data_IF_601130488908
#
_entry.id   IF_601130488908
#
_cell.length_a   1.000
_cell.length_b   1.000
_cell.length_c   1.000
_cell.angle_alpha   90.00
_cell.angle_beta   90.00
_cell.angle_gamma   90.00
#
_symmetry.space_group_name_H-M   'P 1'
#
loop_
_entity.id
_entity.type
_entity.pdbx_description
1 polymer ?
#
# COMPACT_ATOMS: atom_id res chain seq x y z
N UNK A 1 63.31 -15.11 47.76
CA UNK A 1 62.46 -14.29 47.55
C UNK A 1 62.09 -14.16 46.02
N UNK A 2 61.47 -15.15 45.48
CA UNK A 2 60.10 -14.47 44.97
C UNK A 2 59.71 -13.21 44.71
N UNK A 3 59.57 -13.01 43.48
CA UNK A 3 57.73 -12.40 43.39
C UNK A 3 58.11 -12.60 41.68
N UNK A 4 56.61 -13.49 41.83
CA UNK A 4 56.29 -14.02 40.20
C UNK A 4 55.34 -12.51 39.77
N UNK A 5 55.60 -12.50 38.52
CA UNK A 5 54.33 -11.89 37.75
C UNK A 5 53.46 -12.24 36.90
N UNK A 6 52.40 -13.11 36.98
CA UNK A 6 51.73 -13.82 35.67
C UNK A 6 51.15 -12.83 35.14
N UNK A 7 51.19 -12.57 34.13
CA UNK A 7 50.41 -11.47 33.10
C UNK A 7 49.56 -12.56 32.52
N UNK A 8 47.90 -12.49 32.99
CA UNK A 8 46.37 -12.98 32.40
C UNK A 8 45.88 -12.27 30.83
N UNK A 9 46.60 -13.08 30.22
CA UNK A 9 45.64 -12.25 29.33
C UNK A 9 44.49 -13.47 29.00
N UNK A 10 43.56 -11.96 29.17
CA UNK A 10 42.13 -12.41 29.33
C UNK A 10 41.76 -12.49 27.20
N UNK A 11 42.04 -13.54 26.63
CA UNK A 11 41.09 -13.33 25.44
C UNK A 11 39.77 -13.52 25.62
N UNK A 12 39.09 -12.55 25.13
CA UNK A 12 37.58 -12.12 24.90
C UNK A 12 37.15 -12.76 23.78
N UNK A 13 36.14 -13.46 24.03
CA UNK A 13 34.85 -14.19 23.34
C UNK A 13 34.63 -13.33 22.87
N UNK A 14 34.41 -13.39 21.38
CA UNK A 14 33.89 -12.78 20.13
C UNK A 14 33.03 -13.29 19.90
N UNK A 15 31.88 -13.56 20.74
CA UNK A 15 30.72 -13.69 20.77
C UNK A 15 29.65 -12.95 19.28
N UNK A 16 30.07 -13.66 18.13
CA UNK A 16 28.96 -13.38 16.85
C UNK A 16 28.14 -13.54 17.47
N UNK A 17 27.04 -11.87 17.20
CA UNK A 17 25.38 -11.73 17.75
C UNK A 17 25.02 -11.92 16.13
N UNK A 18 24.40 -12.94 16.34
CA UNK A 18 24.08 -13.12 15.07
C UNK A 18 22.51 -12.53 15.53
N UNK A 19 22.62 -11.34 14.57
CA UNK A 19 21.51 -10.16 14.50
C UNK A 19 20.15 -10.88 13.66
N UNK A 20 19.39 -11.87 14.64
CA UNK A 20 18.05 -12.48 14.60
C UNK A 20 17.71 -10.84 13.80
N UNK A 21 16.97 -10.66 12.82
CA UNK A 21 16.39 -9.76 11.85
C UNK A 21 15.08 -9.44 12.46
N UNK A 22 14.79 -8.87 13.63
CA UNK A 22 13.34 -9.08 14.23
C UNK A 22 11.86 -8.90 12.66
N UNK A 23 10.89 -9.56 13.02
CA UNK A 23 10.16 -10.02 12.07
C UNK A 23 9.45 -8.52 11.44
N UNK A 24 9.71 -8.35 10.25
CA UNK A 24 9.49 -7.12 9.32
C UNK A 24 7.71 -6.52 10.10
N UNK A 25 7.63 -5.19 10.37
CA UNK A 25 6.90 -5.18 10.90
C UNK A 25 5.07 -4.96 10.60
N UNK A 26 4.46 -5.21 11.27
CA UNK A 26 3.03 -5.59 10.45
C UNK A 26 2.26 -4.43 10.91
N UNK A 27 1.71 -4.34 9.62
CA UNK A 27 0.10 -3.39 9.70
C UNK A 27 -0.87 -4.30 9.88
N UNK A 28 -1.56 -3.78 10.91
CA UNK A 28 -3.41 -4.46 10.74
C UNK A 28 -4.02 -3.92 9.89
N UNK A 29 -4.84 -4.35 8.94
CA UNK A 29 -5.22 -3.59 7.78
C UNK A 29 -6.70 -4.43 7.99
N UNK A 30 -7.52 -3.55 8.51
CA UNK A 30 -8.84 -4.30 8.98
C UNK A 30 -8.50 -5.62 9.86
N UNK A 31 -9.24 -7.18 9.53
CA UNK A 31 -8.70 -8.52 10.15
C UNK A 31 -7.60 -8.81 9.93
N UNK A 32 -6.64 -8.43 8.72
CA UNK A 32 -5.14 -9.03 8.69
C UNK A 32 -4.33 -8.41 8.59
N UNK A 33 -3.14 -8.89 8.84
CA UNK A 33 -1.57 -8.57 8.79
C UNK A 33 -1.12 -8.61 7.57
N UNK A 34 -0.38 -7.29 6.67
CA UNK A 34 -0.07 -7.28 5.84
C UNK A 34 1.45 -6.67 6.25
N UNK A 35 2.53 -7.14 5.88
CA UNK A 35 3.95 -6.54 6.07
C UNK A 35 3.49 -5.04 6.10
N UNK A 36 4.06 -3.87 6.58
CA UNK A 36 4.30 -2.75 6.15
C UNK A 36 4.37 -2.15 5.63
N UNK A 37 5.86 -2.98 5.01
CA UNK A 37 6.95 -2.59 3.64
C UNK A 37 6.26 -3.18 2.43
N UNK A 38 5.33 -3.52 2.27
CA UNK A 38 4.17 -3.79 1.46
C UNK A 38 2.64 -3.07 1.02
N UNK A 39 2.93 -1.89 1.62
CA UNK A 39 1.85 -0.90 1.55
C UNK A 39 2.05 0.19 0.66
N UNK A 40 1.42 0.47 -0.26
CA UNK A 40 1.63 1.81 -0.85
C UNK A 40 0.56 3.04 -0.33
N UNK A 41 0.57 4.18 -0.66
CA UNK A 41 -0.20 5.33 -0.73
C UNK A 41 -0.26 5.61 -2.24
N UNK A 42 -1.29 5.37 -2.71
CA UNK A 42 -1.80 6.23 -4.37
C UNK A 42 -2.60 7.45 -4.70
N UNK A 43 -2.12 7.76 -5.14
CA UNK A 43 -3.00 8.89 -5.56
C UNK A 43 -3.31 8.88 -7.39
N UNK A 44 -4.77 8.62 -7.48
CA UNK A 44 -5.87 9.02 -9.08
C UNK A 44 -6.11 9.98 -9.48
N UNK A 45 -6.26 10.22 -11.05
CA UNK A 45 -7.25 11.14 -11.17
C UNK A 45 -8.36 10.32 -12.18
N UNK A 46 -9.51 9.61 -11.49
CA UNK A 46 -10.33 8.92 -12.19
C UNK A 46 -11.64 10.13 -13.07
N UNK A 47 -11.67 9.56 -14.35
CA UNK A 47 -13.32 10.53 -14.63
C UNK A 47 -14.10 9.33 -15.09
N UNK A 48 -15.36 9.48 -14.73
CA UNK A 48 -16.30 8.68 -15.14
C UNK A 48 -16.45 8.81 -16.69
N UNK A 49 -17.43 7.79 -16.76
CA UNK A 49 -17.74 7.18 -18.69
C UNK A 49 -18.91 7.64 -18.88
N UNK A 50 -19.83 7.99 -17.72
CA UNK A 50 -21.01 8.55 -17.50
C UNK A 50 -21.61 9.37 -16.54
N UNK A 51 -22.49 10.11 -16.47
CA UNK A 51 -22.53 11.27 -15.46
C UNK A 51 -22.70 10.93 -14.00
N UNK A 52 -22.26 11.86 -13.00
CA UNK A 52 -22.21 11.25 -11.60
C UNK A 52 -22.86 12.30 -10.90
N UNK A 53 -23.14 12.29 -9.68
CA UNK A 53 -23.37 13.12 -9.11
C UNK A 53 -22.29 13.61 -7.96
N UNK A 54 -21.68 14.46 -8.30
CA UNK A 54 -20.34 14.67 -7.24
C UNK A 54 -20.70 14.99 -5.68
N UNK A 55 -21.63 15.03 -5.24
CA UNK A 55 -22.05 15.62 -3.80
C UNK A 55 -22.59 14.24 -3.12
N UNK A 56 -22.66 12.95 -3.30
CA UNK A 56 -22.69 11.90 -3.56
C UNK A 56 -21.27 10.86 -2.82
N UNK A 57 -21.04 11.70 -1.78
CA UNK A 57 -19.09 11.45 -1.53
C UNK A 57 -19.32 10.48 -0.70
N UNK A 58 -20.14 9.90 -0.02
CA UNK A 58 -20.25 8.71 0.71
C UNK A 58 -20.09 7.56 -0.34
N UNK A 59 -21.18 7.36 -1.72
CA UNK A 59 -21.44 6.15 -1.94
C UNK A 59 -20.18 6.89 -3.42
N UNK A 60 -19.37 7.70 -3.40
CA UNK A 60 -18.08 8.01 -4.19
C UNK A 60 -16.92 7.12 -3.38
N UNK A 61 -16.95 7.40 -2.48
CA UNK A 61 -16.28 7.00 -1.31
C UNK A 61 -16.13 5.69 -2.01
N UNK A 62 -17.01 4.59 -1.12
CA UNK A 62 -17.64 3.39 -1.43
C UNK A 62 -17.16 2.69 -3.13
N UNK A 63 -17.69 3.12 -3.54
CA UNK A 63 -17.55 3.38 -5.08
C UNK A 63 -16.05 3.12 -5.42
N UNK A 64 -14.82 4.07 -5.23
CA UNK A 64 -13.71 4.10 -5.55
C UNK A 64 -12.74 2.69 -4.86
N UNK A 65 -13.17 2.48 -3.82
CA UNK A 65 -12.69 1.15 -3.15
C UNK A 65 -13.15 0.29 -3.81
N UNK A 66 -14.10 0.11 -4.28
CA UNK A 66 -14.84 -1.46 -4.60
C UNK A 66 -14.13 -1.74 -6.20
N UNK A 67 -13.85 -0.41 -6.86
CA UNK A 67 -12.97 -0.21 -8.46
C UNK A 67 -12.10 -0.61 -8.33
N UNK A 68 -10.80 0.03 -7.19
CA UNK A 68 -9.38 -0.14 -7.11
C UNK A 68 -9.43 -1.73 -6.79
N UNK A 69 -10.24 -2.17 -5.86
CA UNK A 69 -9.79 -3.39 -5.37
C UNK A 69 -10.22 -4.94 -6.12
N UNK A 70 -11.25 -4.15 -6.77
CA UNK A 70 -11.29 -5.17 -7.72
C UNK A 70 -10.64 -5.36 -9.13
N UNK A 71 -10.03 -4.29 -9.60
CA UNK A 71 -8.85 -4.26 -10.49
C UNK A 71 -7.99 -4.75 -9.89
N UNK A 72 -7.22 -4.46 -8.74
CA UNK A 72 -6.50 -5.08 -8.32
C UNK A 72 -6.59 -6.87 -8.02
N UNK A 73 -7.54 -7.03 -7.68
CA UNK A 73 -8.05 -8.82 -7.39
C UNK A 73 -8.01 -9.00 -8.96
N UNK A 74 -8.57 -8.69 -9.98
CA UNK A 74 -8.49 -8.84 -11.15
C UNK A 74 -6.89 -9.77 -11.75
N UNK A 75 -6.17 -8.90 -11.30
CA UNK A 75 -4.60 -9.36 -11.89
C UNK A 75 -3.72 -10.87 -11.84
N UNK A 76 -3.29 -11.31 -12.63
CA UNK A 76 -2.82 -12.55 -12.42
C UNK A 76 -1.61 -13.15 -11.06
N UNK A 77 -2.06 -13.95 -10.29
CA UNK A 77 -0.99 -14.08 -9.38
C UNK A 77 -1.40 -13.67 -7.96
N UNK A 78 -2.53 -12.32 -8.28
CA UNK A 78 -3.32 -12.10 -6.73
C UNK A 78 -4.23 -13.09 -6.51
N UNK A 79 -4.04 -13.80 -5.72
CA UNK A 79 -5.10 -14.77 -5.19
C UNK A 79 -5.58 -14.21 -4.85
N UNK A 80 -7.51 -14.28 -4.60
CA UNK A 80 -8.11 -13.26 -3.74
C UNK A 80 -8.15 -12.79 -2.31
N UNK A 81 -6.91 -13.11 -1.61
CA UNK A 81 -6.30 -12.35 -0.70
C UNK A 81 -6.96 -10.63 -0.96
N UNK A 82 -7.17 -10.36 0.45
CA UNK A 82 -7.72 -9.40 0.47
C UNK A 82 -6.83 -8.29 0.41
N UNK A 83 -7.43 -7.38 -0.94
CA UNK A 83 -7.36 -5.99 -1.47
C UNK A 83 -7.85 -5.18 -0.31
N UNK A 84 -7.33 -4.73 1.03
CA UNK A 84 -7.57 -3.47 1.81
C UNK A 84 -7.43 -2.28 1.56
N UNK A 85 -8.29 -1.46 1.77
CA UNK A 85 -8.11 0.21 2.09
C UNK A 85 -7.72 0.32 3.27
N UNK A 86 -5.87 0.48 3.71
CA UNK A 86 -5.69 0.49 5.30
C UNK A 86 -5.92 2.00 5.77
N UNK A 87 -6.22 2.78 4.99
CA UNK A 87 -6.44 4.73 5.43
C UNK A 87 -6.80 5.29 4.25
N UNK A 88 -8.56 5.56 4.36
CA UNK A 88 -9.08 6.61 2.89
C UNK A 88 -8.65 8.18 3.57
N UNK A 89 -7.82 8.68 2.65
CA UNK A 89 -7.66 9.56 2.88
C UNK A 89 -8.32 10.80 1.79
N UNK A 90 -10.08 10.86 1.52
CA UNK A 90 -10.23 11.06 0.66
C UNK A 90 -10.55 12.54 0.50
N UNK A 91 -10.31 12.98 -0.75
CA UNK A 91 -10.22 14.31 -1.34
C UNK A 91 -10.65 14.15 -2.81
N UNK A 92 -11.66 13.54 -2.61
CA UNK A 92 -12.67 13.77 -4.26
C UNK A 92 -13.23 14.99 -4.68
N UNK A 93 -13.11 16.08 -4.93
CA UNK A 93 -12.84 17.13 -5.60
C UNK A 93 -13.54 17.01 -6.66
N UNK A 94 -14.38 16.82 -7.23
CA UNK A 94 -14.93 17.07 -9.05
C UNK A 94 -13.87 18.24 -9.55
N UNK A 95 -12.81 18.40 -10.58
CA UNK A 95 -12.25 19.73 -11.12
C UNK A 95 -13.22 19.96 -11.77
N UNK A 96 -12.71 20.90 -12.71
CA UNK A 96 -13.25 21.80 -14.08
C UNK A 96 -13.22 20.53 -14.74
N UNK A 97 -12.97 19.13 -15.03
CA UNK A 97 -12.83 18.56 -16.30
C UNK A 97 -13.74 17.50 -15.87
N UNK A 98 -14.18 17.38 -14.98
CA UNK A 98 -14.72 16.40 -14.75
C UNK A 98 -14.49 14.97 -14.30
N UNK A 99 -13.42 15.27 -13.27
CA UNK A 99 -12.22 14.19 -12.41
C UNK A 99 -12.62 13.93 -11.48
N UNK A 100 -12.12 13.43 -10.48
CA UNK A 100 -11.88 13.36 -9.40
C UNK A 100 -10.56 12.76 -8.72
N UNK A 101 -10.14 13.44 -8.03
CA UNK A 101 -8.80 12.89 -7.52
C UNK A 101 -9.19 12.16 -6.33
N UNK A 102 -8.58 11.26 -6.29
CA UNK A 102 -8.15 9.81 -5.19
C UNK A 102 -7.31 9.52 -4.86
N UNK A 103 -7.43 9.40 -2.99
CA UNK A 103 -5.34 9.45 -2.42
C UNK A 103 -6.26 8.03 -1.76
N UNK A 104 -5.73 6.91 -2.23
CA UNK A 104 -5.64 5.71 -1.48
C UNK A 104 -4.71 5.04 -0.63
N UNK A 105 -4.73 4.59 0.43
CA UNK A 105 -3.21 3.39 0.93
C UNK A 105 -4.06 2.50 1.27
N UNK A 106 -3.24 1.73 0.73
CA UNK A 106 -3.44 -0.01 0.14
C UNK A 106 -2.17 -1.30 0.01
N UNK A 107 -2.84 -2.34 0.30
CA UNK A 107 -1.69 -3.82 0.30
C UNK A 107 -2.86 -4.33 -0.25
N UNK A 108 -1.61 -5.61 -0.79
CA UNK A 108 -1.97 -6.74 -1.09
C UNK A 108 -0.71 -7.92 -0.72
N UNK A 109 -1.95 -8.69 0.12
CA UNK A 109 -1.14 -10.12 0.80
C UNK A 109 0.00 -10.75 -0.14
N UNK A 110 0.31 -10.74 -1.54
CA UNK A 110 1.12 -11.37 -1.74
C UNK A 110 2.58 -10.47 -2.63
N UNK A 111 1.62 -9.29 -2.67
CA UNK A 111 2.76 -8.28 -3.45
C UNK A 111 4.23 -7.58 -2.47
N UNK A 112 4.66 -7.32 -2.93
CA UNK A 112 5.71 -6.04 -2.43
C UNK A 112 4.83 -4.89 -2.68
N UNK A 113 5.52 -3.85 -2.28
CA UNK A 113 5.28 -2.54 -2.17
C UNK A 113 5.39 -1.70 -4.02
N UNK A 114 6.56 -2.09 -4.16
CA UNK A 114 7.16 -2.29 -5.56
C UNK A 114 5.69 -3.03 -6.84
N UNK A 115 5.52 -4.12 -6.55
CA UNK A 115 4.84 -5.22 -7.25
C UNK A 115 3.51 -4.20 -7.72
N UNK A 116 2.63 -3.79 -6.72
CA UNK A 116 1.55 -3.21 -6.04
C UNK A 116 1.78 -1.79 -7.04
N UNK A 117 2.66 -0.84 -6.67
CA UNK A 117 2.68 0.32 -7.25
C UNK A 117 2.92 -0.03 -9.03
N UNK A 118 4.11 -0.95 -9.40
CA UNK A 118 3.98 -1.32 -11.02
C UNK A 118 2.42 -1.49 -11.36
N UNK A 119 1.65 -2.60 -10.77
CA UNK A 119 0.57 -2.66 -11.49
C UNK A 119 -0.37 -1.68 -11.39
N UNK A 120 -0.47 -0.70 -10.26
CA UNK A 120 -1.71 0.63 -10.42
C UNK A 120 -0.98 1.46 -11.54
N UNK A 121 0.12 1.85 -11.36
CA UNK A 121 1.03 2.86 -12.65
C UNK A 121 -0.09 2.66 -13.83
N UNK A 122 0.72 1.04 -13.91
CA UNK A 122 0.37 0.58 -15.30
C UNK A 122 -1.38 0.54 -15.94
N UNK A 123 -2.25 1.42 -15.24
CA UNK A 123 -3.76 1.50 -15.62
C UNK A 123 -3.58 2.60 -16.29
N UNK A 124 -3.18 3.76 -15.92
CA UNK A 124 -3.06 4.55 -16.90
C UNK A 124 -3.19 4.34 -18.51
N UNK A 125 -4.51 4.87 -18.22
CA UNK A 125 -5.60 5.41 -19.72
C UNK A 125 -6.61 4.12 -19.64
N UNK A 126 -6.32 3.26 -18.93
CA UNK A 126 -7.35 1.91 -18.75
C UNK A 126 -8.55 2.26 -18.44
N UNK A 127 -9.41 1.62 -18.40
CA UNK A 127 -10.83 1.74 -17.96
C UNK A 127 -10.95 0.78 -16.99
N UNK A 128 -11.77 1.19 -15.72
CA UNK A 128 -11.80 -0.07 -14.92
C UNK A 128 -13.03 0.15 -14.40
N UNK A 129 -14.01 -1.26 -14.75
CA UNK A 129 -15.30 -1.32 -14.12
C UNK A 129 -15.86 -0.89 -12.60
N UNK A 130 -16.63 -0.14 -12.51
CA UNK A 130 -17.46 0.16 -11.10
C UNK A 130 -19.08 0.05 -11.20
N UNK A 131 -19.17 0.14 -10.36
CA UNK A 131 -20.74 0.03 -9.66
C UNK A 131 -21.36 1.46 -10.48
N UNK A 132 -21.18 2.59 -9.94
CA UNK A 132 -21.69 3.55 -10.87
C UNK A 132 -21.30 3.81 -12.22
N UNK A 133 -20.25 3.99 -12.86
CA UNK A 133 -19.62 3.85 -14.00
C UNK A 133 -18.14 3.54 -13.99
N UNK A 134 -18.06 3.14 -15.44
CA UNK A 134 -16.61 2.66 -15.54
C UNK A 134 -16.08 4.11 -15.40
N UNK A 135 -14.41 4.04 -14.89
CA UNK A 135 -13.72 5.22 -14.82
C UNK A 135 -12.52 4.57 -15.49
N UNK A 136 -11.93 5.85 -16.36
CA UNK A 136 -10.92 6.10 -16.88
C UNK A 136 -9.94 6.47 -15.92
N UNK A 137 -8.66 5.85 -15.71
CA UNK A 137 -7.29 6.27 -15.07
C UNK A 137 -6.86 7.36 -15.54
N UNK A 138 -6.76 8.50 -15.34
CA UNK A 138 -6.22 9.45 -16.18
C UNK A 138 -4.55 9.63 -15.56
N UNK A 139 -4.83 9.46 -14.28
CA UNK A 139 -3.27 9.31 -13.97
C UNK A 139 -3.18 8.29 -12.88
N UNK A 140 -2.06 7.52 -12.48
CA UNK A 140 -2.10 6.69 -10.93
C UNK A 140 -0.77 6.70 -10.65
N UNK A 141 0.18 7.14 -9.61
CA UNK A 141 0.90 7.62 -8.62
C UNK A 141 0.96 6.74 -7.53
N UNK A 142 2.18 5.90 -6.97
CA UNK A 142 1.77 5.74 -5.55
C UNK A 142 2.93 5.86 -5.18
N UNK A 143 3.54 5.64 -3.66
CA UNK A 143 4.48 5.60 -2.99
C UNK A 143 4.51 4.30 -2.19
N UNK A 144 5.71 3.84 -1.47
CA UNK A 144 5.94 3.13 -0.47
C UNK A 144 4.98 4.07 1.10
N UNK A 145 3.99 3.52 1.80
CA UNK A 145 3.67 4.11 2.82
C UNK A 145 4.13 3.75 4.21
N UNK A 146 4.49 4.72 5.03
CA UNK A 146 5.14 4.29 6.49
C UNK A 146 4.17 4.51 7.10
N UNK A 147 3.18 3.66 7.23
CA UNK A 147 1.85 4.20 8.47
C UNK A 147 2.40 2.90 9.42
N UNK A 148 3.48 3.27 10.05
CA UNK A 148 3.97 2.82 11.20
C UNK A 148 5.22 3.78 11.69
N UNK A 149 5.12 4.93 11.06
CA UNK A 149 5.47 6.04 11.91
C UNK A 149 5.14 7.17 12.48
N UNK A 150 3.62 7.16 13.08
CA UNK A 150 2.95 7.46 13.69
C UNK A 150 2.55 6.99 15.23
#
# INVERSE_FOLDING_TARGET
MLKTLLVLIATSLFATVRSSALPSRMALVGRQIIPSANVVKCDFVLQPTAIIDPNATDELSHEFDVVIANALRAQPGIDTGFVTPITIIYIANLDAKNTFNVEETLGAEKLTSAQTTAIIEGWLGTTIPGQFSNWIVNTAACVPSNILEA
#
